data_IF_224840646416
#
_entry.id   IF_224840646416
#
_cell.length_a   1.000
_cell.length_b   1.000
_cell.length_c   1.000
_cell.angle_alpha   90.00
_cell.angle_beta   90.00
_cell.angle_gamma   90.00
#
_symmetry.space_group_name_H-M   'P 1'
#
loop_
_entity.id
_entity.type
_entity.pdbx_description
1 polymer ?
#
# COMPACT_ATOMS: atom_id res chain seq x y z
N UNK A 1 19.86 6.46 28.83
CA UNK A 1 19.51 5.06 29.84
C UNK A 1 18.30 4.92 28.55
N UNK A 2 18.28 3.09 28.43
CA UNK A 2 17.22 2.56 27.39
C UNK A 2 16.15 2.58 28.19
N UNK A 3 15.08 2.97 27.36
CA UNK A 3 13.84 3.35 28.08
C UNK A 3 13.42 2.33 27.73
N UNK A 4 12.25 1.62 29.79
CA UNK A 4 11.54 0.84 29.95
C UNK A 4 10.51 0.06 28.82
N UNK A 5 10.69 0.54 27.88
CA UNK A 5 10.03 0.47 26.63
C UNK A 5 11.04 -0.81 25.58
N UNK A 6 12.41 -0.17 25.33
CA UNK A 6 13.04 -0.52 24.57
C UNK A 6 13.81 -1.92 25.68
N UNK A 7 13.59 -1.88 27.05
CA UNK A 7 13.89 -3.18 27.69
C UNK A 7 12.62 -3.94 27.41
N UNK A 8 11.61 -3.65 27.50
CA UNK A 8 10.58 -4.82 26.97
C UNK A 8 10.18 -5.33 25.78
N UNK A 9 10.61 -4.76 24.75
CA UNK A 9 10.82 -5.07 23.43
C UNK A 9 11.99 -6.09 23.78
N UNK A 10 13.23 -5.32 24.04
CA UNK A 10 14.38 -6.24 23.86
C UNK A 10 14.18 -7.66 24.65
N UNK A 11 13.65 -7.64 25.87
CA UNK A 11 12.56 -9.06 26.17
C UNK A 11 11.69 -9.52 25.49
N UNK A 12 11.03 -9.27 24.56
CA UNK A 12 9.62 -9.56 23.40
C UNK A 12 10.66 -10.24 21.97
N UNK A 13 11.45 -9.37 21.74
CA UNK A 13 12.33 -9.86 20.54
C UNK A 13 13.20 -11.05 21.33
N UNK A 14 13.88 -11.11 21.97
CA UNK A 14 14.76 -12.30 22.32
C UNK A 14 13.73 -13.26 23.26
N UNK A 15 12.68 -13.03 23.72
CA UNK A 15 11.96 -13.78 23.86
C UNK A 15 11.54 -14.89 22.63
N UNK A 16 11.04 -14.07 21.48
CA UNK A 16 10.57 -14.52 20.46
C UNK A 16 12.00 -14.90 19.48
N UNK A 17 13.25 -15.13 19.68
CA UNK A 17 13.82 -15.09 19.33
C UNK A 17 14.60 -16.43 19.63
N UNK A 18 14.40 -16.71 21.04
CA UNK A 18 14.48 -17.25 22.13
C UNK A 18 13.68 -19.04 21.33
N UNK A 19 12.91 -18.26 21.06
CA UNK A 19 11.58 -19.14 20.65
C UNK A 19 11.45 -19.77 19.17
N UNK A 20 12.31 -19.02 18.66
CA UNK A 20 13.10 -20.10 16.97
C UNK A 20 14.21 -20.88 17.30
N UNK A 21 14.63 -20.57 18.42
CA UNK A 21 15.72 -22.00 18.84
C UNK A 21 15.73 -23.29 19.46
N UNK A 22 14.41 -23.10 20.21
CA UNK A 22 13.51 -23.85 21.17
C UNK A 22 12.38 -24.81 20.78
N UNK A 23 12.66 -26.15 21.07
CA UNK A 23 11.11 -26.74 21.21
C UNK A 23 10.00 -26.39 21.72
N UNK A 24 8.96 -26.24 21.44
CA UNK A 24 7.70 -25.53 21.78
C UNK A 24 6.83 -25.36 22.80
N UNK A 25 7.15 -26.98 23.72
CA UNK A 25 7.15 -27.21 24.84
C UNK A 25 7.26 -25.92 25.92
N UNK A 26 8.75 -25.05 24.93
CA UNK A 26 9.32 -24.35 26.10
C UNK A 26 9.07 -22.87 25.38
N UNK A 27 8.14 -22.47 24.46
CA UNK A 27 7.17 -21.38 24.15
C UNK A 27 6.12 -20.70 25.28
N UNK A 28 5.59 -22.30 25.39
CA UNK A 28 4.61 -21.93 26.81
C UNK A 28 5.49 -21.46 28.01
N UNK A 29 6.52 -22.18 28.24
CA UNK A 29 6.93 -21.59 29.49
C UNK A 29 7.95 -20.35 29.26
N UNK A 30 8.22 -19.75 28.33
CA UNK A 30 8.91 -18.49 28.27
C UNK A 30 7.00 -17.39 27.93
N UNK A 31 6.02 -17.86 27.74
CA UNK A 31 4.99 -17.26 27.80
C UNK A 31 4.07 -16.89 29.36
N UNK A 32 4.71 -18.14 30.44
CA UNK A 32 5.11 -18.06 31.98
C UNK A 32 6.02 -16.72 32.59
N UNK A 33 7.11 -16.43 31.71
CA UNK A 33 7.86 -15.83 31.41
C UNK A 33 7.07 -14.05 31.47
N UNK A 34 6.69 -14.36 30.56
CA UNK A 34 5.82 -12.85 29.88
C UNK A 34 4.69 -12.64 30.13
N UNK A 35 4.23 -13.47 31.09
CA UNK A 35 2.92 -13.60 31.93
C UNK A 35 3.01 -12.47 33.14
N UNK A 36 4.21 -11.79 33.26
CA UNK A 36 4.32 -11.04 34.19
C UNK A 36 4.10 -9.99 33.13
N UNK A 37 4.70 -9.67 31.82
CA UNK A 37 4.52 -8.82 30.87
C UNK A 37 3.14 -8.66 30.96
N UNK A 38 2.40 -9.37 30.65
CA UNK A 38 1.22 -9.71 30.11
C UNK A 38 0.18 -9.29 30.98
N UNK A 39 0.73 -9.35 32.58
CA UNK A 39 -0.37 -9.12 33.50
C UNK A 39 0.01 -7.57 34.49
N UNK A 40 1.55 -7.31 33.79
CA UNK A 40 1.44 -5.71 34.03
C UNK A 40 1.15 -4.84 33.40
N UNK A 41 1.22 -3.56 33.81
CA UNK A 41 0.39 -2.48 33.32
C UNK A 41 1.28 -1.76 32.67
N UNK A 42 1.51 -2.10 31.74
CA UNK A 42 2.22 -1.99 30.09
C UNK A 42 1.41 -0.75 29.63
N UNK A 43 1.74 0.72 29.22
CA UNK A 43 0.76 1.42 28.40
C UNK A 43 0.84 0.99 27.24
N UNK A 44 -0.58 1.82 27.01
CA UNK A 44 -0.72 1.29 25.39
C UNK A 44 0.35 1.80 24.34
N UNK A 45 0.88 2.79 24.28
CA UNK A 45 1.62 3.66 23.64
C UNK A 45 2.65 2.44 23.07
N UNK A 46 3.19 1.72 24.08
CA UNK A 46 4.61 0.74 23.67
C UNK A 46 3.93 -0.58 22.99
N UNK A 47 2.28 -1.12 23.40
CA UNK A 47 1.54 -1.68 22.18
C UNK A 47 1.41 -1.24 20.93
N UNK A 48 1.16 0.24 20.74
CA UNK A 48 1.41 0.74 19.37
C UNK A 48 2.28 0.16 18.88
N UNK A 49 3.27 1.22 19.43
CA UNK A 49 4.98 0.95 19.08
C UNK A 49 5.33 -0.32 18.65
N UNK A 50 5.27 -1.29 19.34
CA UNK A 50 5.50 -2.96 19.23
C UNK A 50 4.97 -3.20 17.78
N UNK A 51 3.51 -3.10 17.82
CA UNK A 51 2.46 -3.38 16.54
C UNK A 51 3.03 -2.22 15.11
N UNK A 52 3.64 -1.21 15.65
CA UNK A 52 3.64 -0.61 13.88
C UNK A 52 5.27 -0.98 14.20
N UNK A 53 6.15 -1.51 14.63
CA UNK A 53 7.36 -2.40 13.99
C UNK A 53 7.29 -3.46 13.49
N UNK A 54 6.07 -4.52 13.94
CA UNK A 54 5.25 -5.37 12.98
C UNK A 54 4.84 -5.31 11.49
N UNK A 55 4.96 -3.71 11.52
CA UNK A 55 4.42 -3.77 9.81
C UNK A 55 2.64 -3.13 10.01
N UNK A 56 1.92 -3.13 11.09
CA UNK A 56 1.25 -2.83 11.24
C UNK A 56 0.70 -1.29 11.54
N UNK A 57 0.06 -1.03 10.06
CA UNK A 57 -0.31 0.81 10.60
C UNK A 57 -1.33 0.95 11.86
N UNK A 58 -0.53 2.29 12.15
CA UNK A 58 -1.18 3.40 13.59
C UNK A 58 -2.97 3.27 13.32
N UNK A 59 -3.31 3.33 12.50
CA UNK A 59 -4.85 3.94 12.07
C UNK A 59 -5.55 2.47 12.71
N UNK A 60 -4.96 1.40 12.23
CA UNK A 60 -5.68 -0.09 11.88
C UNK A 60 -5.27 -0.48 13.80
N UNK A 61 -4.22 -0.17 14.36
CA UNK A 61 -4.09 -0.39 15.27
C UNK A 61 -4.59 0.80 16.70
N UNK A 62 -5.21 1.63 16.46
CA UNK A 62 -5.93 3.06 17.21
C UNK A 62 -7.63 3.10 16.90
N UNK A 63 -7.67 2.20 15.87
CA UNK A 63 -9.21 1.91 15.41
C UNK A 63 -9.95 0.86 15.76
N UNK A 64 -9.13 0.00 16.31
CA UNK A 64 -9.91 -1.72 16.63
C UNK A 64 -10.58 -1.77 18.23
N UNK A 65 -11.81 -1.74 18.27
CA UNK A 65 -12.63 -2.13 19.23
C UNK A 65 -12.14 -3.21 20.75
N UNK A 66 -11.06 -4.15 20.23
CA UNK A 66 -10.39 -4.86 21.54
C UNK A 66 -8.99 -3.90 21.91
N UNK A 67 -8.86 -4.54 23.23
CA UNK A 67 -7.43 -3.96 23.83
C UNK A 67 -6.28 -4.58 22.66
N UNK A 68 -5.33 -3.35 22.46
CA UNK A 68 -3.63 -4.12 21.56
C UNK A 68 -3.41 -5.10 22.39
N UNK A 69 -3.39 -5.18 23.74
CA UNK A 69 -3.04 -7.18 24.44
C UNK A 69 -4.05 -7.91 23.66
N UNK A 70 -5.02 -7.84 23.00
CA UNK A 70 -5.52 -8.88 22.94
C UNK A 70 -5.16 -9.35 21.78
N UNK A 71 -5.01 -8.11 20.57
CA UNK A 71 -4.34 -8.00 19.55
C UNK A 71 -3.58 -8.65 19.01
N UNK A 72 -2.18 -8.71 19.64
CA UNK A 72 -0.60 -9.02 20.22
C UNK A 72 -1.50 -10.81 20.65
N UNK A 73 -1.90 -11.03 21.27
CA UNK A 73 -2.21 -12.69 21.76
C UNK A 73 -2.63 -13.26 20.74
N UNK A 74 -4.02 -12.71 19.87
CA UNK A 74 -4.68 -13.49 18.65
C UNK A 74 -3.10 -13.76 17.55
N UNK A 75 -2.64 -13.07 17.49
CA UNK A 75 -1.02 -12.99 16.38
C UNK A 75 -1.02 -13.95 16.76
N UNK A 76 -0.19 -14.24 18.20
CA UNK A 76 1.03 -14.85 18.50
C UNK A 76 0.26 -16.55 18.84
N UNK A 77 -1.02 -16.14 18.87
CA UNK A 77 -1.61 -17.56 18.96
C UNK A 77 -1.51 -18.21 17.42
N UNK A 78 -1.97 -17.30 16.15
CA UNK A 78 -2.13 -17.58 15.20
C UNK A 78 -0.63 -17.87 14.24
N UNK A 79 0.68 -17.15 14.47
CA UNK A 79 1.54 -17.82 14.89
C UNK A 79 2.26 -19.38 15.10
N UNK A 80 1.94 -19.52 16.68
CA UNK A 80 2.03 -20.65 17.16
C UNK A 80 1.23 -21.86 15.98
N UNK A 81 -0.36 -21.84 16.11
CA UNK A 81 -1.01 -22.78 14.91
C UNK A 81 0.13 -22.99 13.55
N UNK A 82 0.40 -21.63 12.97
CA UNK A 82 1.21 -22.32 11.96
C UNK A 82 2.14 -22.86 12.06
N UNK A 83 3.04 -22.93 12.94
CA UNK A 83 4.57 -23.30 13.19
C UNK A 83 3.88 -25.04 13.30
N UNK A 84 3.15 -25.20 14.03
CA UNK A 84 2.59 -27.08 13.73
C UNK A 84 1.73 -27.40 12.94
N UNK A 85 1.24 -26.48 11.53
CA UNK A 85 0.81 -26.97 10.66
C UNK A 85 -0.48 -26.75 10.89
N UNK A 86 -1.24 -25.98 11.88
CA UNK A 86 -2.47 -26.27 12.52
C UNK A 86 -3.08 -25.90 10.64
N UNK A 87 -4.62 -26.61 10.76
CA UNK A 87 -5.34 -25.93 9.73
C UNK A 87 -6.04 -24.58 9.95
N UNK A 88 -6.01 -24.02 8.72
CA UNK A 88 -6.84 -22.49 9.31
C UNK A 88 -8.68 -22.95 9.19
N UNK A 89 -9.17 -22.31 10.48
CA UNK A 89 -10.74 -22.01 10.06
C UNK A 89 -11.15 -21.20 8.85
N UNK A 90 -11.85 -21.18 8.22
CA UNK A 90 -12.33 -20.26 7.09
C UNK A 90 -14.01 -19.98 7.35
N UNK A 91 -14.46 -18.81 7.19
CA UNK A 91 -15.74 -18.50 7.45
C UNK A 91 -16.06 -17.25 6.16
N UNK A 92 -17.13 -17.89 5.38
CA UNK A 92 -17.41 -16.46 4.38
C UNK A 92 -18.19 -15.64 5.23
N UNK A 93 -18.76 -14.71 5.14
CA UNK A 93 -19.81 -14.05 4.66
C UNK A 93 -20.44 -12.99 3.46
N UNK A 94 -21.79 -12.26 3.48
CA UNK A 94 -22.16 -11.61 2.80
C UNK A 94 -22.18 -10.30 2.66
N UNK A 95 -21.92 -9.34 1.69
CA UNK A 95 -21.58 -8.05 2.02
C UNK A 95 -22.66 -7.27 1.37
N UNK A 96 -23.79 -8.40 1.02
CA UNK A 96 -24.74 -7.31 0.29
C UNK A 96 -25.58 -6.92 1.30
N UNK A 97 -25.94 -7.84 2.17
CA UNK A 97 -26.70 -7.47 2.99
C UNK A 97 -26.59 -5.93 4.03
N UNK A 98 -25.13 -5.82 3.94
CA UNK A 98 -24.61 -4.93 4.80
C UNK A 98 -24.39 -3.51 3.96
N UNK A 99 -24.24 -3.57 3.16
CA UNK A 99 -23.56 -2.26 2.24
C UNK A 99 -24.85 -2.06 1.13
N UNK A 100 -25.68 -2.84 0.96
CA UNK A 100 -27.02 -1.99 0.48
C UNK A 100 -26.67 -1.58 -1.05
N UNK A 101 -27.84 -2.46 -2.08
CA UNK A 101 -27.06 -2.13 -3.46
C UNK A 101 -26.43 -2.55 -4.37
N UNK A 102 -26.82 -2.83 -5.26
CA UNK A 102 -25.60 -3.29 -6.03
C UNK A 102 -24.38 -2.15 -7.10
N UNK A 103 -24.08 -1.57 -5.71
CA UNK A 103 -22.97 -0.94 -5.76
C UNK A 103 -21.41 -1.03 -6.06
N UNK A 104 -20.55 -0.83 -6.91
CA UNK A 104 -18.74 -1.31 -6.88
C UNK A 104 -18.59 -0.41 -5.29
N UNK A 105 -17.21 -1.48 -4.91
CA UNK A 105 -16.62 -0.91 -3.82
C UNK A 105 -15.10 -0.92 -4.19
N UNK A 106 -14.45 0.20 -3.75
CA UNK A 106 -13.05 0.24 -3.97
C UNK A 106 -12.24 -0.30 -2.18
N UNK A 107 -11.52 -1.06 -2.41
CA UNK A 107 -10.56 -1.08 -1.10
C UNK A 107 -9.60 -0.47 -1.00
N UNK A 108 -9.25 0.54 0.16
CA UNK A 108 -8.28 1.18 0.33
C UNK A 108 -6.92 0.20 0.80
N UNK A 109 -6.04 -0.39 0.98
CA UNK A 109 -4.73 -0.68 1.96
C UNK A 109 -3.82 0.12 2.02
N UNK A 110 -3.40 0.70 3.58
CA UNK A 110 -1.61 1.03 4.01
C UNK A 110 -1.01 -0.08 3.74
N UNK A 111 -0.82 -0.93 2.61
CA UNK A 111 -0.16 -2.17 2.77
C UNK A 111 -1.02 -3.30 3.02
N UNK A 112 -0.07 -4.70 3.37
CA UNK A 112 -0.87 -5.61 3.74
C UNK A 112 -1.48 -6.19 5.47
N UNK A 113 -0.89 -5.23 5.61
CA UNK A 113 -1.18 -5.75 7.27
C UNK A 113 -2.33 -4.31 7.40
N UNK A 114 -3.11 -3.38 7.18
CA UNK A 114 -3.94 -2.56 7.42
C UNK A 114 -5.21 -3.03 7.02
N UNK A 115 -5.93 -2.87 7.90
CA UNK A 115 -7.57 -3.07 7.89
C UNK A 115 -8.41 -2.47 6.42
N UNK A 116 -8.52 -2.92 5.50
CA UNK A 116 -9.09 -2.34 4.04
C UNK A 116 -10.35 -1.26 4.81
N UNK A 117 -9.95 0.08 4.53
CA UNK A 117 -11.52 0.55 4.44
C UNK A 117 -12.25 0.24 2.92
N UNK A 118 -13.54 -0.14 3.39
CA UNK A 118 -14.18 -0.65 2.33
C UNK A 118 -15.36 0.74 1.58
N UNK A 119 -14.92 1.39 0.59
CA UNK A 119 -15.39 2.26 0.00
C UNK A 119 -16.22 2.27 -0.95
N UNK A 120 -17.26 3.08 -1.85
CA UNK A 120 -17.94 2.73 -3.11
C UNK A 120 -16.50 3.23 -4.06
N UNK A 121 -16.22 2.49 -4.83
CA UNK A 121 -15.29 2.85 -6.59
C UNK A 121 -15.83 3.61 -7.36
N UNK A 122 -17.07 3.45 -7.39
CA UNK A 122 -17.89 4.37 -9.15
C UNK A 122 -18.32 5.93 -8.24
N UNK A 123 -17.16 6.53 -9.07
CA UNK A 123 -17.65 7.90 -8.94
C UNK A 123 -19.21 8.25 -8.85
N UNK A 124 -19.36 9.00 -8.48
CA UNK A 124 -21.03 9.37 -8.51
C UNK A 124 -21.71 9.79 -9.83
N UNK A 125 -22.70 8.78 -10.08
CA UNK A 125 -23.09 8.92 -11.80
C UNK A 125 -24.14 9.67 -11.42
N UNK A 126 -24.53 10.79 -10.42
CA UNK A 126 -25.36 11.87 -10.04
C UNK A 126 -24.72 12.42 -8.53
N UNK A 127 -24.41 14.28 -8.62
CA UNK A 127 -24.18 15.10 -7.46
C UNK A 127 -24.80 14.64 -5.98
N UNK A 128 -26.03 13.78 -6.48
CA UNK A 128 -26.64 13.74 -5.45
C UNK A 128 -26.73 12.03 -4.44
N UNK A 129 -25.58 11.16 -5.49
CA UNK A 129 -25.30 10.16 -4.93
C UNK A 129 -24.54 9.88 -3.91
N UNK A 130 -25.04 9.32 -2.75
CA UNK A 130 -24.19 9.15 -1.41
C UNK A 130 -23.99 7.82 -1.41
N UNK A 131 -22.62 7.69 -0.27
CA UNK A 131 -21.81 6.63 -0.28
C UNK A 131 -22.09 6.21 1.48
N UNK A 132 -21.86 5.11 1.68
CA UNK A 132 -21.54 4.13 3.18
C UNK A 132 -20.21 4.37 3.26
N UNK A 133 -18.92 4.47 4.23
CA UNK A 133 -17.74 3.76 4.71
C UNK A 133 -18.05 3.05 5.45
N UNK A 134 -17.41 1.73 5.33
CA UNK A 134 -17.43 0.68 6.17
C UNK A 134 -15.81 0.66 6.60
N UNK A 135 -15.58 -0.53 7.56
CA UNK A 135 -13.89 -0.80 8.02
C UNK A 135 -14.54 -2.26 8.61
N UNK A 136 -13.47 -2.94 8.22
CA UNK A 136 -13.57 -4.82 9.07
C UNK A 136 -12.85 -4.38 10.22
N UNK A 137 -13.58 -4.27 11.27
CA UNK A 137 -13.08 -4.51 12.92
C UNK A 137 -12.35 -6.56 12.85
N UNK A 138 -12.36 -7.01 14.06
CA UNK A 138 -11.87 -8.28 14.48
C UNK A 138 -13.00 -9.21 13.90
N UNK A 139 -14.09 -9.12 14.76
CA UNK A 139 -15.03 -10.15 14.33
C UNK A 139 -16.33 -9.64 12.92
N UNK A 140 -16.23 -8.26 12.48
CA UNK A 140 -17.50 -8.10 11.87
C UNK A 140 -16.99 -7.05 10.48
N UNK A 141 -18.01 -6.56 10.03
CA UNK A 141 -17.71 -5.28 9.17
C UNK A 141 -18.19 -4.25 10.35
N UNK A 142 -17.88 -3.51 10.24
CA UNK A 142 -18.09 -2.12 11.09
C UNK A 142 -18.79 -0.76 9.83
N UNK A 143 -19.93 -0.51 10.07
CA UNK A 143 -20.57 0.81 9.31
C UNK A 143 -19.33 2.30 10.19
N UNK A 144 -18.64 2.60 9.57
CA UNK A 144 -17.99 3.64 10.09
C UNK A 144 -18.98 5.16 9.52
N UNK A 145 -19.59 5.07 8.36
CA UNK A 145 -20.31 6.68 8.11
C UNK A 145 -21.29 6.49 7.29
N UNK A 146 -23.06 7.08 6.83
CA UNK A 146 -23.58 6.83 6.19
C UNK A 146 -24.14 7.92 5.57
N UNK A 147 -24.36 8.01 4.23
CA UNK A 147 -24.96 8.95 3.32
C UNK A 147 -23.73 10.49 3.41
N UNK A 148 -22.59 9.59 2.98
CA UNK A 148 -21.65 10.66 2.97
C UNK A 148 -21.43 11.60 1.00
N UNK A 149 -21.73 12.86 0.98
CA UNK A 149 -21.92 13.16 -0.13
C UNK A 149 -20.84 13.56 -1.23
N UNK A 150 -19.08 12.92 -0.43
CA UNK A 150 -17.85 13.14 -0.97
C UNK A 150 -17.62 12.08 -1.25
N UNK A 151 -16.53 11.59 -2.36
CA UNK A 151 -15.83 10.31 -2.51
C UNK A 151 -14.34 10.15 -2.24
N UNK A 152 -14.50 9.70 -0.86
CA UNK A 152 -13.10 9.43 -0.24
C UNK A 152 -12.01 8.36 -1.49
N UNK A 153 -11.37 8.83 -1.58
CA UNK A 153 -9.95 7.82 -2.17
C UNK A 153 -8.61 7.09 -1.52
N UNK A 154 -8.52 7.56 -0.50
CA UNK A 154 -7.59 7.38 -0.16
C UNK A 154 -7.44 7.67 1.10
N UNK A 155 -6.62 6.58 2.06
CA UNK A 155 -6.63 6.77 3.57
C UNK A 155 -5.08 7.78 3.87
N UNK A 156 -4.85 8.64 4.46
CA UNK A 156 -3.93 8.99 4.70
C UNK A 156 -3.72 9.73 6.50
N UNK A 157 -2.65 10.07 6.54
CA UNK A 157 -1.63 10.09 7.80
C UNK A 157 -1.86 9.44 8.89
N UNK A 158 -1.44 8.76 8.24
CA UNK A 158 -1.12 7.18 9.19
C UNK A 158 -2.55 6.41 9.49
N UNK A 159 -4.15 6.76 8.29
CA UNK A 159 -5.03 7.05 8.59
C UNK A 159 -5.70 7.02 9.65
N UNK A 160 -5.27 8.03 10.33
CA UNK A 160 -6.69 9.12 10.88
C UNK A 160 -7.38 10.28 10.04
N UNK A 161 -7.19 10.39 8.75
CA UNK A 161 -8.16 11.26 7.67
C UNK A 161 -8.17 10.81 6.33
N UNK A 162 -9.02 10.57 5.57
CA UNK A 162 -9.80 10.07 4.51
C UNK A 162 -9.28 11.48 3.61
N UNK A 163 -8.66 11.58 2.70
CA UNK A 163 -8.90 12.00 1.31
C UNK A 163 -9.43 12.07 0.11
N UNK A 164 -10.23 12.43 -0.37
CA UNK A 164 -11.15 12.30 -1.60
C UNK A 164 -11.49 13.67 -2.06
N UNK A 165 -12.47 13.75 -3.32
CA UNK A 165 -13.10 14.16 -4.27
C UNK A 165 -14.34 14.51 -3.92
N UNK A 166 -14.09 16.44 -3.35
CA UNK A 166 -15.80 16.76 -3.42
C UNK A 166 -16.07 17.30 -4.44
N UNK A 167 -17.31 16.19 -5.24
CA UNK A 167 -18.10 15.87 -5.98
C UNK A 167 -19.42 17.15 -5.72
N UNK A 168 -19.51 17.58 -4.64
CA UNK A 168 -20.78 18.34 -4.27
C UNK A 168 -20.99 20.09 -4.73
N UNK A 169 -20.00 20.41 -4.78
CA UNK A 169 -19.36 21.86 -5.63
C UNK A 169 -19.85 22.25 -6.68
N UNK A 170 -20.77 21.29 -7.52
CA UNK A 170 -21.47 21.55 -9.03
C UNK A 170 -20.79 21.36 -10.27
N UNK A 171 -19.61 20.99 -9.78
CA UNK A 171 -18.39 20.41 -11.03
C UNK A 171 -18.06 18.93 -10.57
N UNK A 172 -18.80 18.32 -11.29
CA UNK A 172 -18.48 16.88 -11.57
C UNK A 172 -16.61 16.14 -12.15
N UNK A 173 -16.68 17.23 -12.90
CA UNK A 173 -15.58 17.02 -13.77
C UNK A 173 -14.35 17.14 -13.11
N UNK A 174 -14.10 18.55 -12.02
CA UNK A 174 -12.96 18.98 -12.03
C UNK A 174 -13.17 19.66 -10.26
N UNK A 175 -13.85 18.13 -9.65
CA UNK A 175 -14.22 18.18 -7.74
C UNK A 175 -12.62 18.64 -6.92
N UNK A 176 -12.90 19.59 -6.00
CA UNK A 176 -11.59 19.99 -5.21
C UNK A 176 -11.32 18.96 -4.43
N UNK A 177 -9.93 18.73 -4.42
CA UNK A 177 -9.61 17.37 -3.17
C UNK A 177 -9.78 18.28 -1.66
N UNK A 178 -10.24 17.08 -1.09
CA UNK A 178 -10.98 17.46 0.49
C UNK A 178 -10.17 16.25 1.24
N UNK A 179 -9.92 16.63 2.33
CA UNK A 179 -9.41 16.01 3.52
C UNK A 179 -10.24 16.21 4.66
N UNK A 180 -10.36 14.69 5.08
CA UNK A 180 -12.04 14.39 6.10
C UNK A 180 -10.79 13.59 7.46
N UNK A 181 -11.19 14.26 8.80
CA UNK A 181 -10.80 12.97 9.48
C UNK A 181 -11.87 12.14 9.52
N UNK A 182 -10.96 10.59 9.78
CA UNK A 182 -11.74 9.73 9.78
C UNK A 182 -12.07 9.14 10.97
N UNK A 183 -12.26 9.63 12.36
CA UNK A 183 -13.20 9.68 13.38
C UNK A 183 -14.40 10.07 13.31
N UNK A 184 -14.50 11.54 13.34
CA UNK A 184 -15.71 12.21 13.22
C UNK A 184 -16.54 12.87 12.30
N UNK A 185 -15.54 12.64 10.71
CA UNK A 185 -15.57 12.93 9.76
C UNK A 185 -15.67 14.55 9.36
N UNK A 186 -15.14 15.29 10.37
CA UNK A 186 -15.11 16.71 10.17
C UNK A 186 -14.06 16.95 8.85
N UNK A 187 -14.41 17.97 8.20
CA UNK A 187 -13.55 18.57 6.88
C UNK A 187 -12.34 19.16 7.83
N UNK A 188 -11.42 18.80 7.37
CA UNK A 188 -10.10 18.99 7.74
C UNK A 188 -9.09 20.30 7.39
N UNK A 189 -9.68 19.81 5.65
CA UNK A 189 -9.11 20.92 4.84
C UNK A 189 -9.44 20.71 3.57
N UNK A 190 -9.43 21.86 2.45
CA UNK A 190 -9.99 21.61 1.04
C UNK A 190 -8.75 21.97 0.63
N UNK A 191 -8.02 21.48 -0.34
CA UNK A 191 -7.47 22.02 -1.92
C UNK A 191 -7.68 22.47 -2.63
N UNK A 192 -7.98 23.54 -2.59
CA UNK A 192 -8.10 24.68 -3.94
C UNK A 192 -7.00 25.11 -4.93
N UNK A 193 -6.90 25.19 -5.91
CA UNK A 193 -5.90 26.09 -6.92
C UNK A 193 -6.31 27.34 -6.71
N UNK A 194 -5.41 28.23 -6.42
CA UNK A 194 -5.64 29.46 -6.36
C UNK A 194 -5.81 30.15 -7.63
N UNK A 195 -5.44 29.53 -8.88
CA UNK A 195 -5.83 29.88 -10.36
C UNK A 195 -7.20 30.36 -10.95
N UNK A 196 -7.19 32.01 -10.88
CA UNK A 196 -8.31 32.65 -11.32
C UNK A 196 -8.46 31.49 -12.59
N UNK A 197 -9.81 30.94 -12.81
CA UNK A 197 -10.62 31.35 -14.19
C UNK A 197 -10.82 32.60 -14.54
N UNK A 198 -9.50 33.12 -14.72
CA UNK A 198 -10.07 34.62 -15.91
C UNK A 198 -10.28 34.27 -17.44
N UNK A 199 -10.11 33.01 -18.07
CA UNK A 199 -10.70 33.01 -19.30
C UNK A 199 -11.46 31.63 -19.26
N UNK A 200 -12.65 31.73 -19.98
CA UNK A 200 -13.36 31.19 -20.10
C UNK A 200 -13.61 30.18 -21.05
N UNK A 201 -12.46 29.71 -21.58
CA UNK A 201 -11.87 29.30 -23.19
C UNK A 201 -10.96 28.32 -22.08
N UNK A 202 -10.64 28.09 -20.92
CA UNK A 202 -9.68 26.88 -20.94
C UNK A 202 -10.47 25.25 -20.29
N UNK A 203 -9.78 24.06 -20.94
CA UNK A 203 -10.04 23.21 -20.05
C UNK A 203 -9.50 22.38 -19.07
N UNK A 204 -9.44 21.94 -17.89
CA UNK A 204 -8.09 21.85 -17.12
C UNK A 204 -8.68 20.19 -16.25
N UNK A 205 -7.97 19.35 -16.13
CA UNK A 205 -7.50 18.28 -15.21
C UNK A 205 -7.24 18.47 -14.11
N UNK A 206 -7.82 17.78 -13.10
CA UNK A 206 -7.19 17.43 -12.00
C UNK A 206 -6.69 16.24 -11.23
N UNK A 207 -5.88 15.93 -10.76
CA UNK A 207 -5.71 14.64 -10.33
C UNK A 207 -4.78 14.94 -9.00
N UNK A 208 -4.05 14.42 -7.75
CA UNK A 208 -3.57 14.23 -6.82
C UNK A 208 -2.54 13.14 -6.40
N UNK A 209 -1.54 13.25 -6.24
CA UNK A 209 -0.84 12.11 -5.51
C UNK A 209 -0.36 12.24 -4.12
N UNK A 210 0.07 11.24 -3.51
CA UNK A 210 0.18 11.41 -1.99
C UNK A 210 1.47 11.03 -1.55
N UNK A 211 2.11 11.74 -1.08
CA UNK A 211 3.63 11.31 -0.09
C UNK A 211 3.01 11.60 1.39
N UNK A 212 4.25 10.54 2.37
CA UNK A 212 3.47 10.99 3.36
C UNK A 212 3.27 12.32 4.23
N UNK A 213 4.28 13.31 3.70
CA UNK A 213 4.07 14.53 4.67
C UNK A 213 3.27 15.50 3.44
N UNK A 214 3.20 15.67 2.44
CA UNK A 214 3.04 16.01 1.14
C UNK A 214 1.57 15.17 0.34
N UNK A 215 0.78 16.74 0.10
CA UNK A 215 -0.28 16.52 -0.76
C UNK A 215 0.05 17.07 -2.05
N UNK A 216 0.40 16.58 -3.44
CA UNK A 216 0.57 16.79 -4.67
C UNK A 216 -0.47 17.16 -5.41
N UNK A 217 -1.01 18.59 -5.80
CA UNK A 217 -2.78 18.26 -6.20
C UNK A 217 -2.07 18.57 -8.13
N UNK A 218 -1.67 17.75 -8.94
CA UNK A 218 -1.65 17.93 -10.65
C UNK A 218 -2.84 18.71 -11.27
N UNK A 219 -2.53 20.27 -12.27
CA UNK A 219 -3.63 20.50 -12.75
C UNK A 219 -2.78 20.54 -13.97
N UNK A 220 -4.06 20.07 -14.88
CA UNK A 220 -3.84 20.30 -16.62
C UNK A 220 -4.57 20.85 -17.44
N UNK A 221 -3.45 21.87 -17.86
CA UNK A 221 -4.66 23.05 -19.01
C UNK A 221 -4.25 22.55 -19.71
N UNK A 222 -5.51 23.04 -20.99
CA UNK A 222 -5.55 22.76 -21.96
C UNK A 222 -6.59 23.84 -22.88
N UNK A 223 -6.37 24.07 -24.30
CA UNK A 223 -6.63 24.94 -24.90
C UNK A 223 -7.87 24.53 -25.60
N UNK A 224 -8.82 25.39 -26.49
CA UNK A 224 -9.63 24.92 -26.98
C UNK A 224 -9.79 23.48 -28.26
N UNK A 225 -8.46 23.98 -28.60
CA UNK A 225 -8.43 22.80 -29.36
C UNK A 225 -7.74 21.25 -28.52
N UNK A 226 -8.08 21.09 -27.22
CA UNK A 226 -7.30 20.22 -26.43
C UNK A 226 -5.90 20.14 -26.69
N UNK A 227 -5.14 20.89 -27.12
CA UNK A 227 -3.66 20.93 -27.12
C UNK A 227 -3.30 21.55 -25.73
N UNK A 228 -2.23 20.96 -24.68
CA UNK A 228 -1.98 20.95 -23.78
C UNK A 228 -1.09 22.59 -23.88
N UNK A 229 -1.49 23.23 -22.81
CA UNK A 229 -0.90 24.43 -22.34
C UNK A 229 0.22 24.54 -21.11
N UNK A 230 -0.25 24.15 -20.41
CA UNK A 230 0.85 23.78 -19.24
C UNK A 230 0.63 22.70 -18.14
N UNK A 231 1.32 22.31 -17.56
CA UNK A 231 1.19 21.15 -16.13
C UNK A 231 1.91 22.09 -14.96
N UNK A 232 0.76 21.86 -14.00
CA UNK A 232 1.59 22.58 -12.89
C UNK A 232 1.11 21.94 -11.60
N UNK A 233 1.78 21.50 -10.36
CA UNK A 233 1.88 20.73 -9.55
C UNK A 233 1.98 21.63 -7.73
N UNK A 234 0.93 21.77 -6.97
CA UNK A 234 0.71 22.61 -6.00
C UNK A 234 1.26 21.56 -5.38
N UNK A 235 1.90 21.88 -4.46
CA UNK A 235 3.03 21.38 -3.16
C UNK A 235 2.10 21.52 -2.31
N UNK A 236 1.01 20.91 -0.91
CA UNK A 236 0.53 21.27 0.44
C UNK A 236 1.58 20.24 0.95
N UNK A 237 1.12 20.85 2.40
CA UNK A 237 1.57 19.69 3.53
C UNK A 237 0.38 19.48 3.70
N UNK A 238 -0.04 18.40 4.53
CA UNK A 238 -1.20 17.59 5.38
C UNK A 238 -2.12 18.24 6.00
N UNK A 239 -1.55 20.10 6.81
CA UNK A 239 -2.32 20.30 7.55
C UNK A 239 -2.97 21.67 6.02
N UNK A 240 -2.44 21.47 4.71
CA UNK A 240 -2.97 22.32 3.96
C UNK A 240 -2.52 23.92 4.06
N UNK A 241 -1.36 24.07 4.80
CA UNK A 241 -0.26 25.08 3.97
C UNK A 241 0.13 24.53 3.03
N UNK A 242 0.36 25.95 1.80
CA UNK A 242 0.81 25.64 0.50
C UNK A 242 2.21 25.65 0.63
N UNK A 243 2.91 24.77 0.01
CA UNK A 243 4.58 24.80 0.65
C UNK A 243 5.40 25.18 -0.73
N UNK A 244 4.87 25.03 -2.20
CA UNK A 244 5.11 25.78 -3.40
C UNK A 244 4.09 24.84 -4.58
N UNK A 245 4.94 25.57 -5.60
CA UNK A 245 4.25 25.38 -6.91
C UNK A 245 5.35 25.07 -7.76
N UNK A 246 5.37 24.01 -8.52
CA UNK A 246 6.13 23.69 -9.60
C UNK A 246 5.10 23.76 -11.20
N UNK A 247 5.85 24.30 -11.97
CA UNK A 247 5.31 24.62 -13.42
C UNK A 247 6.40 23.97 -14.12
N UNK A 248 5.79 23.22 -15.21
CA UNK A 248 6.11 22.97 -16.47
C UNK A 248 5.83 23.71 -17.46
N UNK A 249 6.59 24.08 -18.30
CA UNK A 249 6.02 25.06 -19.70
C UNK A 249 5.96 23.93 -20.62
N UNK A 250 5.24 24.01 -21.60
CA UNK A 250 5.51 23.22 -22.97
C UNK A 250 5.58 21.76 -22.89
N UNK A 251 5.64 20.84 -21.96
CA UNK A 251 5.84 19.87 -21.92
C UNK A 251 4.19 18.76 -20.93
N UNK A 252 3.89 17.84 -21.00
CA UNK A 252 3.15 16.90 -20.54
C UNK A 252 4.05 16.68 -19.61
N UNK A 253 3.89 17.48 -18.28
CA UNK A 253 5.21 16.45 -17.24
C UNK A 253 3.65 15.53 -16.59
N UNK A 254 4.04 14.50 -16.09
CA UNK A 254 3.64 13.37 -14.74
C UNK A 254 3.62 13.10 -14.41
N UNK A 255 3.59 13.32 -13.02
CA UNK A 255 4.43 12.68 -11.77
C UNK A 255 3.86 11.27 -11.80
N UNK A 256 5.38 10.97 -11.80
CA UNK A 256 5.17 9.25 -11.67
C UNK A 256 5.31 8.78 -9.84
N UNK A 257 5.67 7.79 -9.76
CA UNK A 257 5.49 7.11 -8.66
C UNK A 257 5.93 8.06 -7.35
N UNK A 258 5.48 7.89 -6.21
CA UNK A 258 5.57 8.89 -5.32
C UNK A 258 6.87 8.34 -4.16
N UNK A 259 8.10 8.88 -4.37
CA UNK A 259 9.11 8.60 -3.02
C UNK A 259 9.18 9.18 -2.14
N UNK A 260 9.68 8.30 -0.92
CA UNK A 260 9.81 8.99 0.46
C UNK A 260 11.48 7.63 0.23
N UNK A 261 12.63 8.81 0.89
CA UNK A 261 13.84 8.41 1.08
C UNK A 261 13.72 8.20 2.86
N UNK A 262 15.10 7.18 2.88
CA UNK A 262 15.27 6.74 4.53
C UNK A 262 15.36 8.13 5.31
N UNK A 263 15.91 8.56 4.70
CA UNK A 263 16.60 10.10 5.51
C UNK A 263 14.78 11.19 5.51
N UNK A 264 13.91 10.15 5.23
CA UNK A 264 12.96 11.23 5.94
C UNK A 264 12.35 12.67 4.64
N UNK A 265 12.75 12.50 3.51
CA UNK A 265 12.66 13.32 2.59
C UNK A 265 11.16 12.82 1.49
N UNK A 266 11.47 13.62 0.96
CA UNK A 266 9.89 13.31 -0.55
C UNK A 266 10.77 13.58 -1.53
N UNK A 267 10.15 12.82 -2.56
CA UNK A 267 11.04 13.27 -3.76
C UNK A 267 10.09 12.97 -5.07
N UNK A 268 9.72 14.07 -5.85
CA UNK A 268 8.51 14.31 -6.94
C UNK A 268 9.54 13.93 -7.96
N UNK A 269 9.18 12.67 -8.98
CA UNK A 269 9.77 12.52 -9.85
C UNK A 269 8.43 13.10 -11.02
N UNK A 270 8.93 14.05 -12.48
CA UNK A 270 8.06 14.55 -12.83
C UNK A 270 8.89 13.79 -14.61
N UNK A 271 8.02 12.58 -15.68
CA UNK A 271 8.61 12.35 -16.54
C UNK A 271 7.36 13.47 -18.10
N UNK A 272 8.29 13.91 -18.76
CA UNK A 272 7.40 14.16 -20.12
C UNK A 272 6.65 13.16 -20.48
N UNK A 273 5.24 13.40 -20.72
CA UNK A 273 4.15 11.87 -21.25
C UNK A 273 5.10 11.45 -22.60
N UNK A 274 4.96 10.22 -22.64
CA UNK A 274 5.19 9.38 -24.09
C UNK A 274 3.73 9.55 -25.32
N UNK A 275 2.25 9.50 -24.34
CA UNK A 275 1.42 9.45 -25.28
C UNK A 275 1.50 10.38 -26.44
N UNK A 276 1.97 11.73 -26.53
CA UNK A 276 2.08 12.77 -27.27
C UNK A 276 3.19 12.68 -28.20
N UNK A 277 2.62 11.91 -29.68
CA UNK A 277 4.05 11.45 -30.47
C UNK A 277 4.66 12.46 -31.21
N UNK A 278 4.11 13.67 -30.70
CA UNK A 278 5.14 14.76 -31.38
C UNK A 278 6.18 15.68 -30.50
N UNK A 279 6.76 15.51 -29.37
CA UNK A 279 7.83 15.30 -28.99
C UNK A 279 8.64 14.38 -28.23
N UNK A 280 9.57 13.95 -28.85
CA UNK A 280 10.40 12.62 -28.90
C UNK A 280 11.56 12.99 -26.90
N UNK A 281 11.49 14.58 -27.37
CA UNK A 281 12.34 14.95 -25.73
C UNK A 281 11.70 14.63 -24.52
N UNK A 282 12.44 13.50 -24.25
CA UNK A 282 11.54 12.79 -22.46
C UNK A 282 13.16 13.43 -21.61
N UNK A 283 12.25 14.59 -20.78
CA UNK A 283 13.08 14.69 -19.83
C UNK A 283 12.49 14.64 -18.55
N UNK A 284 13.66 14.33 -18.00
CA UNK A 284 13.56 13.65 -16.65
C UNK A 284 13.52 14.72 -15.32
N UNK A 285 12.70 15.17 -14.56
CA UNK A 285 12.77 16.14 -13.18
C UNK A 285 12.78 15.31 -11.65
N UNK A 286 13.58 16.02 -10.98
CA UNK A 286 13.48 15.06 -9.41
C UNK A 286 13.47 16.32 -8.78
N UNK A 287 12.80 16.38 -8.00
CA UNK A 287 12.11 17.48 -7.13
C UNK A 287 12.33 17.12 -5.59
N UNK A 288 13.10 17.41 -4.91
CA UNK A 288 12.87 17.38 -3.42
C UNK A 288 12.01 18.54 -2.60
N UNK A 289 10.90 17.92 -2.25
CA UNK A 289 10.10 18.20 -1.77
C UNK A 289 9.91 19.14 -0.84
N UNK A 290 10.81 19.10 0.39
CA UNK A 290 10.95 19.55 1.81
C UNK A 290 11.51 21.10 1.10
N UNK A 291 12.57 20.87 0.67
CA UNK A 291 13.14 22.28 0.10
C UNK A 291 12.40 22.88 -1.15
N UNK A 292 11.63 22.70 -1.97
CA UNK A 292 11.03 22.82 -3.28
C UNK A 292 12.44 23.09 -4.20
N UNK A 293 13.06 22.25 -4.36
CA UNK A 293 14.31 22.50 -5.55
C UNK A 293 14.68 21.24 -6.33
N UNK A 294 14.82 21.78 -7.25
CA UNK A 294 15.58 20.60 -8.64
C UNK A 294 16.52 20.46 -8.34
N UNK A 295 16.73 18.93 -7.64
CA UNK A 295 17.86 18.19 -7.44
C UNK A 295 18.80 17.44 -8.92
N UNK A 296 18.11 17.18 -9.63
CA UNK A 296 18.56 16.20 -10.70
C UNK A 296 17.26 16.82 -12.15
N UNK A 297 18.06 17.10 -13.07
CA UNK A 297 17.50 16.85 -14.38
C UNK A 297 18.08 16.07 -15.72
N UNK A 298 17.45 15.35 -16.49
CA UNK A 298 18.11 14.79 -17.74
C UNK A 298 17.54 14.95 -18.60
N UNK A 299 17.86 14.85 -19.65
CA UNK A 299 16.94 14.94 -21.23
C UNK A 299 18.09 13.46 -21.62
N UNK A 300 17.08 12.47 -22.09
CA UNK A 300 17.39 11.13 -22.63
C UNK A 300 18.29 11.42 -24.60
N UNK A 301 19.37 10.89 -24.56
CA UNK A 301 20.43 10.91 -25.17
C UNK A 301 19.69 10.68 -26.38
N UNK A 302 20.01 11.45 -27.57
CA UNK A 302 19.09 11.38 -29.00
C UNK A 302 20.00 9.50 -29.77
N UNK A 303 20.67 9.00 -29.14
CA UNK A 303 21.08 7.65 -29.47
C UNK A 303 20.62 6.27 -28.54
N UNK A 304 20.15 6.90 -27.44
CA UNK A 304 19.13 6.11 -26.83
C UNK A 304 17.60 6.03 -27.24
N UNK A 305 17.75 7.44 -27.45
CA UNK A 305 15.99 7.66 -28.24
C UNK A 305 15.46 6.50 -29.64
N UNK A 306 16.94 6.89 -30.28
CA UNK A 306 17.43 6.03 -31.38
C UNK A 306 17.53 4.91 -31.13
N UNK A 307 17.83 3.81 -29.72
CA UNK A 307 17.96 2.27 -29.53
C UNK A 307 16.28 1.96 -29.06
N UNK A 308 15.48 3.02 -29.01
CA UNK A 308 14.14 3.34 -28.67
C UNK A 308 13.84 2.52 -26.47
N UNK A 309 14.82 3.65 -26.13
CA UNK A 309 15.31 3.83 -25.13
C UNK A 309 14.03 4.55 -24.34
N UNK A 310 13.44 4.13 -23.10
CA UNK A 310 12.16 5.12 -22.37
C UNK A 310 12.21 4.72 -21.18
N UNK A 311 12.61 6.03 -20.13
CA UNK A 311 12.82 6.20 -18.77
C UNK A 311 10.97 5.83 -18.18
N UNK A 312 11.97 4.70 -17.08
CA UNK A 312 11.27 4.53 -15.80
C UNK A 312 11.25 4.88 -14.03
N UNK A 313 10.46 5.11 -13.50
CA UNK A 313 10.68 5.24 -12.12
C UNK A 313 9.90 4.26 -11.10
N UNK A 314 10.73 3.59 -10.60
CA UNK A 314 9.78 2.30 -9.92
C UNK A 314 10.44 2.69 -8.00
N UNK A 315 10.14 2.96 -6.77
CA UNK A 315 10.71 2.66 -5.64
C UNK A 315 11.97 3.33 -5.61
N UNK A 316 11.76 4.54 -5.94
CA UNK A 316 12.25 5.87 -6.13
C UNK A 316 13.83 5.73 -6.62
N UNK A 317 13.84 4.68 -7.82
CA UNK A 317 14.98 4.62 -8.47
C UNK A 317 14.69 4.74 -9.91
N UNK A 318 15.33 5.60 -10.83
CA UNK A 318 15.07 5.73 -12.21
C UNK A 318 15.33 5.21 -13.05
N UNK A 319 14.95 4.64 -14.20
CA UNK A 319 15.98 3.42 -15.11
C UNK A 319 15.73 3.92 -16.26
N UNK A 320 16.70 3.59 -17.33
CA UNK A 320 16.64 3.95 -18.80
C UNK A 320 17.14 2.70 -19.14
N UNK A 321 15.59 1.89 -19.64
CA UNK A 321 15.66 0.57 -20.48
C UNK A 321 15.37 0.95 -21.86
N UNK A 322 15.35 -0.12 -22.62
CA UNK A 322 14.61 -0.82 -23.66
C UNK A 322 13.22 -1.22 -23.52
N UNK A 323 12.76 -1.58 -24.71
CA UNK A 323 11.47 -2.33 -25.12
C UNK A 323 11.30 -3.73 -24.60
N UNK A 324 12.74 -4.46 -24.56
CA UNK A 324 13.10 -5.83 -23.78
C UNK A 324 13.35 -5.33 -22.06
N UNK A 325 12.76 -4.43 -21.85
CA UNK A 325 12.56 -4.30 -20.12
C UNK A 325 14.73 -4.75 -19.58
N UNK A 326 15.47 -4.52 -20.52
CA UNK A 326 17.07 -4.40 -20.52
C UNK A 326 17.46 -3.20 -20.28
N UNK A 327 18.06 -2.70 -18.41
CA UNK A 327 18.48 -2.01 -18.14
C UNK A 327 20.03 -1.23 -18.70
N UNK A 328 19.88 -0.40 -18.93
CA UNK A 328 20.72 0.59 -19.60
C UNK A 328 22.00 1.27 -18.42
N UNK A 329 20.66 2.08 -17.89
CA UNK A 329 21.16 3.25 -16.45
C UNK A 329 20.44 2.97 -15.51
N UNK A 330 20.45 3.14 -14.45
CA UNK A 330 19.97 3.68 -13.47
C UNK A 330 20.49 4.38 -12.27
N UNK A 331 19.58 5.10 -11.29
CA UNK A 331 20.57 5.71 -10.37
C UNK A 331 19.13 6.04 -8.92
N UNK A 332 19.21 6.13 -7.69
CA UNK A 332 18.53 6.32 -7.17
C UNK A 332 18.02 7.66 -7.17
N UNK A 333 17.32 8.22 -7.00
CA UNK A 333 16.23 9.87 -6.72
C UNK A 333 16.85 10.81 -5.66
N UNK A 334 17.04 10.05 -4.44
CA UNK A 334 17.89 10.61 -3.23
C UNK A 334 19.56 10.85 -3.51
N UNK A 335 19.61 10.03 -4.51
CA UNK A 335 21.58 10.09 -4.57
C UNK A 335 22.12 8.63 -4.10
N UNK A 336 21.53 7.93 -3.20
CA UNK A 336 22.60 7.63 -2.97
C UNK A 336 23.01 6.24 -3.55
N UNK A 337 24.18 5.34 -3.58
CA UNK A 337 24.54 4.67 -4.08
C UNK A 337 23.63 3.22 -3.75
N UNK A 338 23.33 2.64 -4.94
CA UNK A 338 22.55 1.70 -5.39
C UNK A 338 23.37 0.50 -5.76
N UNK A 339 23.35 -0.61 -6.07
CA UNK A 339 24.20 -2.00 -6.83
C UNK A 339 22.58 -2.15 -8.45
N UNK A 340 23.81 -2.62 -9.02
CA UNK A 340 22.97 -3.29 -10.31
C UNK A 340 21.74 -4.31 -9.92
N UNK A 341 22.67 -5.03 -8.92
CA UNK A 341 21.64 -6.16 -8.46
C UNK A 341 20.26 -5.84 -7.37
N UNK A 342 20.30 -4.73 -6.51
CA UNK A 342 19.62 -4.51 -5.99
C UNK A 342 17.83 -3.15 -7.13
N UNK A 343 18.89 -2.97 -8.21
CA UNK A 343 17.89 -2.23 -9.27
C UNK A 343 17.13 -3.00 -9.71
N UNK A 344 17.69 -3.91 -10.36
CA UNK A 344 17.28 -5.17 -10.83
C UNK A 344 16.14 -5.82 -10.57
N UNK A 345 16.27 -6.09 -9.13
CA UNK A 345 15.50 -6.99 -8.34
C UNK A 345 14.63 -5.64 -8.26
N UNK A 346 14.90 -4.33 -7.53
CA UNK A 346 13.21 -4.06 -7.31
C UNK A 346 12.50 -3.00 -8.97
N UNK A 347 13.30 -2.74 -10.66
CA UNK A 347 12.78 -2.96 -11.58
C UNK A 347 12.09 -4.37 -11.92
N UNK A 348 12.16 -5.26 -11.83
CA UNK A 348 11.08 -6.73 -11.71
C UNK A 348 10.41 -7.07 -10.66
N UNK A 349 10.14 -6.18 -9.63
CA UNK A 349 9.40 -6.35 -8.75
C UNK A 349 7.55 -5.52 -8.54
N UNK A 350 7.08 -5.70 -9.85
CA UNK A 350 5.94 -5.24 -9.77
C UNK A 350 4.91 -5.51 -8.97
N UNK A 351 5.27 -6.81 -7.97
CA UNK A 351 4.65 -6.94 -6.80
C UNK A 351 6.20 -7.39 -6.07
N UNK A 352 6.00 -6.77 -5.08
CA UNK A 352 6.89 -6.91 -3.91
C UNK A 352 6.69 -6.30 -2.60
N UNK A 353 6.69 -6.90 -1.88
CA UNK A 353 7.09 -6.55 -0.10
C UNK A 353 8.39 -6.72 0.59
N UNK A 354 8.56 -5.70 1.62
CA UNK A 354 9.79 -5.40 2.30
C UNK A 354 9.56 -5.74 3.94
N UNK A 355 10.62 -6.85 4.18
CA UNK A 355 9.97 -7.19 5.60
C UNK A 355 11.23 -5.50 6.25
N UNK A 356 11.00 -5.83 7.57
CA UNK A 356 11.94 -4.78 8.61
C UNK A 356 13.02 -4.89 8.77
N UNK A 357 14.03 -5.86 8.45
CA UNK A 357 15.54 -6.15 8.24
C UNK A 357 15.85 -5.61 6.62
N UNK A 358 14.45 -5.23 5.49
CA UNK A 358 15.09 -4.73 4.43
C UNK A 358 15.19 -5.89 3.43
N UNK A 359 14.94 -6.98 3.72
CA UNK A 359 15.02 -8.63 2.58
C UNK A 359 13.28 -8.33 2.11
N UNK A 360 13.23 -8.93 1.30
CA UNK A 360 11.88 -8.78 0.30
C UNK A 360 11.47 -9.78 -0.67
N UNK A 361 9.78 -10.23 -0.35
CA UNK A 361 9.48 -10.75 -1.21
C UNK A 361 9.36 -10.49 -2.46
N UNK A 362 9.67 -10.80 -3.35
CA UNK A 362 8.97 -10.31 -5.38
C UNK A 362 8.45 -11.15 -5.97
N UNK A 363 7.08 -11.20 -6.48
CA UNK A 363 6.95 -12.23 -7.12
C UNK A 363 6.02 -11.63 -8.45
N UNK A 364 6.53 -12.29 -9.87
CA UNK A 364 5.91 -12.34 -11.04
C UNK A 364 5.29 -13.45 -11.39
N UNK A 365 6.65 -14.22 -12.23
CA UNK A 365 6.20 -15.63 -12.51
C UNK A 365 6.52 -16.71 -11.02
N UNK A 366 7.47 -16.19 -10.71
CA UNK A 366 7.91 -17.20 -8.94
C UNK A 366 7.98 -16.16 -7.92
N UNK A 367 7.46 -16.78 -6.84
CA UNK A 367 7.69 -15.77 -5.60
C UNK A 367 9.21 -16.28 -4.79
N UNK A 368 10.05 -14.97 -4.49
CA UNK A 368 11.25 -15.02 -4.54
C UNK A 368 12.03 -14.12 -3.37
N UNK A 369 12.38 -14.62 -2.33
CA UNK A 369 12.81 -14.34 -1.11
C UNK A 369 14.85 -13.56 -1.37
N UNK A 370 14.70 -12.06 -1.39
CA UNK A 370 15.64 -11.62 -1.75
C UNK A 370 16.40 -11.25 -0.39
N UNK A 371 17.68 -10.96 -0.08
CA UNK A 371 17.95 -9.94 0.69
C UNK A 371 18.28 -8.46 0.45
N UNK A 372 18.41 -7.52 1.68
CA UNK A 372 18.08 -6.41 1.66
C UNK A 372 19.44 -5.83 0.58
N UNK A 373 20.46 -6.57 -0.17
CA UNK A 373 21.28 -6.23 -1.34
C UNK A 373 20.75 -7.06 -2.42
N UNK A 374 19.94 -7.26 -2.78
CA UNK A 374 19.34 -8.28 -3.95
C UNK A 374 19.82 -9.62 -4.30
N UNK A 375 20.71 -10.22 -3.01
CA UNK A 375 21.25 -11.33 -3.25
C UNK A 375 19.48 -12.43 -3.24
N UNK A 376 19.25 -13.87 -4.15
CA UNK A 376 18.27 -14.65 -3.86
C UNK A 376 18.56 -15.29 -2.65
N UNK A 377 17.82 -15.74 -1.44
CA UNK A 377 17.93 -16.34 -0.64
C UNK A 377 17.48 -17.74 -0.95
N UNK A 378 15.62 -17.53 -1.39
CA UNK A 378 15.24 -18.34 -1.99
C UNK A 378 14.13 -18.06 -3.07
N UNK A 379 14.12 -19.24 -4.24
CA UNK A 379 12.87 -19.59 -4.78
C UNK A 379 11.79 -20.28 -4.47
N UNK A 380 10.41 -19.91 -4.19
CA UNK A 380 9.65 -21.11 -3.51
C UNK A 380 8.58 -21.54 -5.14
N UNK A 381 8.56 -22.67 -4.69
CA UNK A 381 7.85 -23.50 -6.35
C UNK A 381 6.45 -23.23 -6.46
N UNK A 382 5.81 -22.02 -6.64
CA UNK A 382 4.15 -21.73 -6.86
C UNK A 382 4.08 -22.74 -8.34
N UNK A 383 2.55 -23.18 -8.01
CA UNK A 383 2.28 -24.39 -8.66
C UNK A 383 2.21 -23.84 -10.05
N UNK A 384 2.83 -23.35 -11.47
CA UNK A 384 2.24 -22.79 -12.18
C UNK A 384 2.25 -24.40 -13.45
N UNK A 385 1.23 -24.23 -14.33
CA UNK A 385 0.79 -25.18 -15.00
C UNK A 385 0.71 -23.77 -16.42
N UNK A 386 0.70 -24.73 -17.49
CA UNK A 386 0.23 -23.97 -18.91
C UNK A 386 -1.31 -23.24 -18.76
N UNK A 387 -1.02 -21.81 -18.98
CA UNK A 387 -1.84 -21.00 -18.55
C UNK A 387 -2.17 -19.48 -17.67
N UNK A 388 -2.68 -18.62 -17.90
CA UNK A 388 -2.53 -17.23 -17.25
C UNK A 388 -2.88 -18.06 -15.77
N UNK A 389 -2.18 -17.58 -14.95
CA UNK A 389 -2.14 -17.75 -13.83
C UNK A 389 -2.05 -16.36 -12.81
N UNK A 390 -2.76 -16.21 -11.71
CA UNK A 390 -2.23 -14.97 -10.68
C UNK A 390 -1.45 -15.47 -9.43
N UNK A 391 -0.59 -14.70 -9.09
CA UNK A 391 -0.48 -15.06 -7.83
C UNK A 391 -0.36 -13.85 -6.99
N UNK A 392 -0.80 -14.10 -5.51
CA UNK A 392 -0.29 -12.97 -4.50
C UNK A 392 0.74 -13.14 -3.50
N UNK A 393 1.33 -12.21 -2.84
CA UNK A 393 2.10 -12.99 -1.61
C UNK A 393 1.90 -11.44 -0.34
N UNK A 394 2.88 -11.79 0.53
CA UNK A 394 2.74 -10.42 1.41
C UNK A 394 3.29 -11.29 2.86
N UNK A 395 3.48 -10.15 3.83
CA UNK A 395 4.83 -10.45 4.73
C UNK A 395 3.50 -10.71 6.34
N UNK A 396 3.72 -11.55 7.04
CA UNK A 396 2.73 -11.50 8.28
C UNK A 396 3.79 -11.85 9.45
N UNK A 397 3.85 -10.92 10.25
CA UNK A 397 4.74 -10.36 11.65
C UNK A 397 6.52 -10.22 11.38
N UNK A 398 6.29 -10.12 10.29
CA UNK A 398 7.89 -10.00 9.53
C UNK A 398 8.97 -11.10 9.31
N UNK A 399 7.88 -12.46 9.61
CA UNK A 399 8.06 -13.81 9.48
C UNK A 399 7.77 -14.77 8.70
N UNK A 400 6.60 -14.34 8.40
CA UNK A 400 5.84 -15.82 7.69
C UNK A 400 5.10 -15.10 5.84
N UNK A 401 5.46 -16.21 5.19
CA UNK A 401 5.10 -15.36 3.56
C UNK A 401 4.33 -16.53 3.49
N UNK A 402 2.82 -15.25 3.17
CA UNK A 402 1.90 -16.10 2.41
C UNK A 402 1.70 -15.95 1.33
N UNK A 403 0.96 -16.78 0.56
CA UNK A 403 0.97 -16.92 -1.17
C UNK A 403 -0.04 -17.61 -1.52
N UNK A 404 -0.81 -16.99 -1.72
CA UNK A 404 -2.01 -17.40 -2.54
C UNK A 404 -2.26 -17.39 -4.16
N UNK A 405 -2.32 -18.65 -5.25
CA UNK A 405 -2.28 -18.78 -6.52
C UNK A 405 -3.03 -19.34 -6.90
N UNK A 406 -3.56 -18.99 -8.28
CA UNK A 406 -4.98 -19.18 -9.10
C UNK A 406 -4.74 -19.29 -10.67
N UNK A 407 -6.01 -20.12 -11.18
CA UNK A 407 -5.70 -19.63 -12.71
C UNK A 407 -6.69 -18.84 -12.67
N UNK A 408 -7.01 -18.05 -13.67
CA UNK A 408 -8.11 -17.60 -14.32
C UNK A 408 -9.36 -18.80 -14.78
N UNK A 409 -10.25 -18.16 -14.25
CA UNK A 409 -11.48 -19.23 -13.91
C UNK A 409 -11.54 -20.36 -12.83
N UNK A 410 -10.51 -20.89 -12.22
CA UNK A 410 -10.23 -21.91 -11.72
C UNK A 410 -11.36 -21.67 -10.80
N UNK A 411 -12.14 -23.25 -10.11
CA UNK A 411 -12.85 -22.63 -9.04
C UNK A 411 -11.83 -23.38 -7.77
N UNK A 412 -10.68 -23.18 -7.60
CA UNK A 412 -9.94 -23.44 -6.46
C UNK A 412 -8.73 -22.33 -6.51
N UNK A 413 -7.99 -21.55 -5.47
CA UNK A 413 -6.74 -21.44 -5.16
C UNK A 413 -6.47 -22.14 -4.68
N UNK A 414 -5.22 -22.16 -4.44
CA UNK A 414 -4.13 -22.35 -3.46
C UNK A 414 -3.43 -21.59 -2.35
N UNK A 415 -3.88 -21.32 -1.33
CA UNK A 415 -3.01 -20.18 -0.08
C UNK A 415 -2.16 -21.37 0.31
N UNK A 416 -0.63 -21.02 0.26
CA UNK A 416 0.66 -21.43 1.09
C UNK A 416 1.19 -20.69 2.22
N UNK A 417 1.83 -20.95 3.23
CA UNK A 417 2.27 -20.66 4.13
C UNK A 417 3.63 -21.15 4.21
N UNK A 418 4.83 -20.10 4.11
CA UNK A 418 6.09 -20.17 4.22
C UNK A 418 6.54 -19.55 5.67
N UNK A 419 7.62 -19.98 6.31
CA UNK A 419 8.32 -19.04 7.09
C UNK A 419 9.95 -18.56 6.12
N UNK A 420 10.30 -17.15 6.80
CA UNK A 420 11.12 -16.45 6.51
C UNK A 420 12.97 -17.06 6.07
N UNK A 421 13.34 -18.29 6.82
CA UNK A 421 13.69 -18.80 6.02
C UNK A 421 13.52 -20.08 5.14
N UNK A 422 12.32 -19.99 4.64
CA UNK A 422 11.55 -20.79 3.46
C UNK A 422 11.20 -22.39 3.70
N UNK A 423 10.77 -22.43 4.84
CA UNK A 423 10.22 -24.07 5.03
C UNK A 423 8.75 -24.01 5.01
N UNK A 424 7.79 -24.73 3.82
CA UNK A 424 6.05 -24.88 3.55
C UNK A 424 5.87 -25.39 5.37
N UNK A 425 5.32 -24.06 5.65
CA UNK A 425 4.48 -24.39 7.42
C UNK A 425 3.15 -25.08 6.89
N UNK A 426 2.25 -24.88 5.98
CA UNK A 426 1.39 -25.16 6.33
C UNK A 426 0.36 -24.58 4.68
N UNK A 427 -0.34 -25.44 4.13
CA UNK A 427 -1.37 -25.01 2.83
C UNK A 427 -3.15 -25.37 3.10
N UNK A 428 -3.88 -24.69 2.37
CA UNK A 428 -5.37 -24.77 2.30
C UNK A 428 -5.38 -24.32 0.73
N UNK A 429 -6.85 -25.12 0.34
CA UNK A 429 -7.23 -24.79 -0.94
C UNK A 429 -8.69 -24.04 -0.34
N UNK A 430 -8.91 -23.18 -1.37
CA UNK A 430 -9.95 -22.02 -1.55
C UNK A 430 -11.07 -21.85 -2.40
N UNK A 431 -12.19 -21.95 -2.00
CA UNK A 431 -12.90 -21.71 -3.06
C UNK A 431 -13.36 -20.74 -3.51
N UNK A 432 -12.41 -20.35 -5.24
CA UNK A 432 -12.42 -18.74 -5.42
C UNK A 432 -13.46 -18.90 -6.74
N UNK A 433 -14.28 -20.10 -6.93
CA UNK A 433 -15.26 -20.25 -7.63
C UNK A 433 -14.96 -18.79 -9.52
N UNK A 434 -14.05 -18.95 -9.47
CA UNK A 434 -13.49 -18.22 -10.63
C UNK A 434 -13.63 -16.50 -10.58
N UNK A 435 -13.71 -15.84 -9.48
CA UNK A 435 -13.17 -14.31 -9.02
C UNK A 435 -12.06 -14.24 -8.74
N UNK A 436 -11.48 -12.66 -8.96
CA UNK A 436 -10.39 -12.39 -8.91
C UNK A 436 -10.37 -12.08 -7.11
N UNK A 437 -9.43 -12.50 -6.57
CA UNK A 437 -8.67 -11.91 -4.91
C UNK A 437 -8.30 -11.32 -4.58
N UNK A 438 -8.66 -10.14 -3.46
CA UNK A 438 -8.03 -9.54 -3.12
C UNK A 438 -7.65 -10.22 -1.48
N UNK A 439 -6.70 -9.72 -0.79
CA UNK A 439 -6.24 -10.04 0.88
C UNK A 439 -5.70 -9.15 1.30
N UNK A 440 -5.67 -9.10 2.55
CA UNK A 440 -4.61 -8.83 4.28
C UNK A 440 -4.85 -9.55 4.99
N UNK A 441 -4.08 -9.07 6.02
CA UNK A 441 -3.82 -9.70 7.25
C UNK A 441 -4.13 -8.56 7.93
N UNK A 442 -5.33 -8.95 9.27
CA UNK A 442 -5.93 -8.40 10.22
C UNK A 442 -4.99 -8.04 11.05
N UNK A 443 -5.21 -7.22 12.13
CA UNK A 443 -4.30 -7.11 13.60
C UNK A 443 -4.75 -8.28 14.25
N UNK A 444 -5.38 -9.42 14.50
CA UNK A 444 -5.78 -10.18 15.09
C UNK A 444 -4.66 -11.47 14.45
N UNK A 445 -4.23 -11.07 13.57
CA UNK A 445 -3.37 -11.83 12.24
C UNK A 445 -4.03 -13.30 11.46
N UNK A 446 -5.22 -12.74 11.32
CA UNK A 446 -6.45 -13.24 10.30
C UNK A 446 -6.17 -13.01 9.23
N UNK A 447 -6.28 -13.48 8.07
CA UNK A 447 -6.09 -13.60 6.85
C UNK A 447 -7.56 -13.78 5.75
N UNK A 448 -7.94 -12.45 5.58
CA UNK A 448 -8.97 -12.11 5.20
C UNK A 448 -9.21 -11.88 3.55
N UNK A 449 -9.69 -12.72 3.01
CA UNK A 449 -10.07 -12.29 1.43
C UNK A 449 -11.51 -11.90 1.08
N UNK A 450 -11.21 -11.09 -0.05
CA UNK A 450 -12.01 -10.30 -0.49
C UNK A 450 -12.74 -10.83 -1.89
N UNK A 451 -13.17 -10.59 -2.48
CA UNK A 451 -13.66 -11.50 -3.52
C UNK A 451 -13.94 -10.21 -4.70
N UNK A 452 -13.54 -9.52 -6.05
CA UNK A 452 -13.15 -8.60 -6.49
C UNK A 452 -14.49 -8.43 -7.31
N UNK A 453 -15.74 -7.80 -7.66
CA UNK A 453 -17.29 -7.77 -7.92
C UNK A 453 -18.08 -8.40 -7.47
N UNK A 454 -18.12 -8.85 -6.15
CA UNK A 454 -18.69 -9.80 -5.40
C UNK A 454 -18.73 -9.64 -3.92
N UNK A 455 -20.45 -9.16 -3.35
CA UNK A 455 -20.28 -9.10 -2.50
C UNK A 455 -20.30 -9.83 -1.30
N UNK A 456 -19.10 -10.49 -1.18
CA UNK A 456 -18.62 -11.87 -0.42
C UNK A 456 -17.00 -11.51 0.08
N UNK A 457 -16.87 -11.86 1.19
CA UNK A 457 -15.65 -12.00 2.12
C UNK A 457 -15.61 -13.02 2.88
N UNK A 458 -14.17 -13.41 2.79
CA UNK A 458 -13.94 -15.11 3.84
C UNK A 458 -13.06 -14.91 4.52
N UNK A 459 -12.92 -14.81 5.53
CA UNK A 459 -11.87 -14.69 6.67
C UNK A 459 -11.58 -16.04 7.24
N UNK A 460 -10.24 -16.02 6.85
CA UNK A 460 -9.27 -17.18 7.39
C UNK A 460 -8.64 -17.34 8.77
N UNK A 461 -8.79 -17.63 9.29
CA UNK A 461 -8.44 -17.82 11.02
C UNK A 461 -7.11 -18.53 11.33
N UNK A 462 -6.11 -18.65 11.21
CA UNK A 462 -5.09 -19.27 11.29
C UNK A 462 -4.80 -19.77 12.88
N UNK A 463 -5.52 -19.19 13.95
CA UNK A 463 -5.96 -19.68 14.92
C UNK A 463 -6.44 -21.43 14.55
N UNK A 464 -6.65 -21.70 13.60
CA UNK A 464 -8.05 -22.84 13.54
C UNK A 464 -9.38 -22.44 14.46
N UNK A 465 -9.74 -23.68 14.12
CA UNK A 465 -11.15 -23.97 14.47
C UNK A 465 -10.86 -24.28 16.30
N UNK A 466 -10.82 -23.25 17.43
CA UNK A 466 -11.02 -23.59 18.85
C UNK A 466 -12.10 -24.18 19.38
#
# INVERSE_FOLDING_TARGET
MANSADRVFHTLELAQQIVFELELKDFFRALLITKGLWESRIPNHVWEEHLMRLGYPLHTIRQTRHSLKSCYMSISQAADALSHGVIPGSNLMSLEDELGGNYRYEYHFDGDMGAPLIIQSSPPAKVSDKCNIFAIDIEDLRLLFTDIENFPRSVVLNGTALLGLDHSAGDIYTPPVVLYNLDDWSLVNKFTITRPNNDENMNWLRDYQLYNNFIVVTSVIFNQAEDLIQTSFDVWDVQGTKHGEIIVPDEQGFADDPFHSTDGRHYLTILSNPLFENRLQTTIQIWDLERMELTYKYTISQEDMEKDHCCHTTNGIVYICDDLAKVSEYWAVDGRPISRKVAEMEFNSDHSRKFSDGSRIVWEKWLTLYTKEGDVVQRFKVKQVQGHYYLEAGILFDRFIFCVSWREKSKYATLMVYSKTGEKLTWTRLDVKGRCLRWFVDIAGRLVLIWDRSPYMEIIDFRGLL
#
